data_IF_007597919305
#
_entry.id   IF_007597919305
#
_cell.length_a   1.000
_cell.length_b   1.000
_cell.length_c   1.000
_cell.angle_alpha   90.00
_cell.angle_beta   90.00
_cell.angle_gamma   90.00
#
_symmetry.space_group_name_H-M   'P 1'
#
loop_
_entity.id
_entity.type
_entity.pdbx_description
1 polymer ?
#
# COMPACT_ATOMS: atom_id res chain seq x y z
N UNK A 1 38.62 79.97 -28.88
CA UNK A 1 39.02 80.12 -27.52
C UNK A 1 38.36 78.99 -26.65
N UNK A 2 39.42 77.92 -27.20
CA UNK A 2 38.82 76.15 -26.73
C UNK A 2 38.50 76.24 -25.45
N UNK A 3 37.08 75.84 -24.68
CA UNK A 3 37.18 75.66 -23.43
C UNK A 3 37.03 74.27 -23.11
N UNK A 4 38.16 73.88 -22.41
CA UNK A 4 38.86 72.40 -21.59
C UNK A 4 37.98 71.30 -20.74
N UNK A 5 37.70 70.17 -21.16
CA UNK A 5 36.39 69.45 -20.96
C UNK A 5 37.87 68.75 -19.73
N UNK A 6 37.77 69.53 -18.53
CA UNK A 6 38.79 68.78 -17.04
C UNK A 6 37.61 67.12 -16.82
N UNK A 7 38.17 66.27 -17.47
CA UNK A 7 37.51 64.94 -16.54
C UNK A 7 38.30 64.56 -15.29
N UNK A 8 37.28 64.77 -14.71
CA UNK A 8 37.60 64.43 -13.10
C UNK A 8 38.15 62.48 -13.22
N UNK A 9 38.91 62.13 -12.89
CA UNK A 9 39.19 61.05 -12.78
C UNK A 9 38.84 60.52 -11.24
N UNK A 10 38.30 59.29 -10.91
CA UNK A 10 37.21 59.20 -9.71
C UNK A 10 38.66 58.29 -9.82
N UNK A 11 39.30 58.05 -7.97
CA UNK A 11 39.90 57.16 -7.53
C UNK A 11 39.90 56.16 -7.69
N UNK A 12 40.46 55.01 -8.14
CA UNK A 12 40.18 53.69 -8.24
C UNK A 12 40.28 52.89 -6.80
N UNK A 13 39.07 52.83 -6.98
CA UNK A 13 38.03 52.09 -6.23
C UNK A 13 39.09 50.39 -6.27
N UNK A 14 39.95 49.59 -5.84
CA UNK A 14 40.40 48.31 -6.04
C UNK A 14 39.00 47.73 -6.43
N UNK A 15 39.47 46.45 -7.69
CA UNK A 15 38.49 45.86 -8.35
C UNK A 15 38.28 44.71 -7.08
N UNK A 16 37.20 44.38 -6.55
CA UNK A 16 37.42 43.19 -5.70
C UNK A 16 38.26 41.98 -6.22
N UNK A 17 39.73 42.24 -5.85
CA UNK A 17 40.22 41.09 -6.63
C UNK A 17 40.02 39.62 -6.15
N UNK A 18 39.17 38.76 -7.52
CA UNK A 18 38.14 37.94 -7.39
C UNK A 18 39.64 36.89 -6.85
N UNK A 19 39.53 36.40 -5.21
CA UNK A 19 40.34 35.66 -4.66
C UNK A 19 40.16 33.94 -5.04
N UNK A 20 38.40 34.45 -5.86
CA UNK A 20 38.32 32.63 -6.25
C UNK A 20 39.34 32.56 -7.28
N UNK A 21 40.16 33.20 -8.09
CA UNK A 21 41.41 32.56 -9.08
C UNK A 21 42.67 31.65 -8.19
N UNK A 22 42.27 32.17 -6.93
CA UNK A 22 43.97 31.36 -6.34
C UNK A 22 43.36 30.07 -5.63
N UNK A 23 42.25 29.51 -5.50
CA UNK A 23 42.06 28.44 -4.82
C UNK A 23 42.25 27.43 -6.41
N UNK A 24 42.82 26.43 -5.74
CA UNK A 24 42.58 25.13 -6.87
C UNK A 24 41.01 24.34 -7.58
N UNK A 25 41.10 24.45 -8.79
CA UNK A 25 39.64 24.24 -9.56
C UNK A 25 39.30 22.86 -8.90
N UNK A 26 39.87 21.71 -8.06
CA UNK A 26 39.62 20.74 -7.55
C UNK A 26 38.99 21.14 -6.19
N UNK A 27 38.90 22.05 -5.51
CA UNK A 27 38.53 22.08 -4.07
C UNK A 27 37.67 23.07 -4.28
N UNK A 28 37.15 24.29 -5.55
CA UNK A 28 36.01 24.63 -6.00
C UNK A 28 35.06 23.68 -6.05
N UNK A 29 35.23 22.74 -7.24
CA UNK A 29 34.24 21.48 -7.60
C UNK A 29 33.99 21.27 -6.45
N UNK A 30 34.50 20.35 -5.67
CA UNK A 30 34.11 19.93 -4.74
C UNK A 30 33.24 20.51 -3.41
N UNK A 31 33.63 21.74 -2.78
CA UNK A 31 33.32 22.88 -2.66
C UNK A 31 31.79 23.28 -3.13
N UNK A 32 31.80 23.48 -4.50
CA UNK A 32 30.23 23.25 -4.77
C UNK A 32 29.23 22.37 -5.06
N UNK A 33 29.72 21.05 -5.14
CA UNK A 33 28.65 19.70 -5.03
C UNK A 33 28.67 19.64 -3.53
N UNK A 34 29.40 19.72 -3.03
CA UNK A 34 29.54 19.64 -1.03
C UNK A 34 28.22 20.80 -0.64
N UNK A 35 28.39 22.10 -0.54
CA UNK A 35 27.15 22.38 -0.64
C UNK A 35 25.75 22.38 -0.98
N UNK A 36 25.50 22.18 -2.26
CA UNK A 36 24.41 21.19 -2.87
C UNK A 36 24.33 20.51 -2.36
N UNK A 37 24.88 19.09 -2.12
CA UNK A 37 24.56 17.84 -1.52
C UNK A 37 24.28 18.68 0.26
N UNK A 38 24.68 19.37 0.43
CA UNK A 38 23.92 19.80 2.01
C UNK A 38 23.27 20.19 1.71
N UNK A 39 22.90 21.70 0.87
CA UNK A 39 20.96 21.91 1.01
C UNK A 39 19.97 21.08 0.56
N UNK A 40 20.74 19.79 -0.22
CA UNK A 40 19.84 19.10 -0.58
C UNK A 40 19.12 18.30 0.37
N UNK A 41 20.51 17.69 1.24
CA UNK A 41 20.06 16.65 2.02
C UNK A 41 19.07 18.02 3.49
N UNK A 42 19.87 18.91 3.44
CA UNK A 42 18.86 20.30 4.73
C UNK A 42 17.76 20.30 4.09
N UNK A 43 16.98 20.26 2.87
CA UNK A 43 15.86 20.36 2.26
C UNK A 43 15.08 18.62 2.40
N UNK A 44 15.81 17.75 2.04
CA UNK A 44 14.73 15.99 2.33
C UNK A 44 14.77 16.39 3.98
N UNK A 45 15.41 16.41 4.60
CA UNK A 45 15.32 16.36 6.21
C UNK A 45 14.45 17.38 6.69
N UNK A 46 14.15 19.05 6.41
CA UNK A 46 13.33 19.82 6.64
C UNK A 46 11.65 18.75 6.07
N UNK A 47 11.29 18.51 5.17
CA UNK A 47 10.67 17.88 4.09
C UNK A 47 10.18 16.64 5.27
N UNK A 48 11.21 15.64 5.83
CA UNK A 48 10.85 14.44 6.78
C UNK A 48 10.09 15.23 8.08
N UNK A 49 10.49 16.46 8.78
CA UNK A 49 10.24 16.60 9.68
C UNK A 49 9.21 17.06 9.53
N UNK A 50 8.90 17.96 8.72
CA UNK A 50 7.30 18.55 8.46
C UNK A 50 6.65 17.78 8.08
N UNK A 51 6.86 16.61 7.50
CA UNK A 51 5.65 15.48 7.49
C UNK A 51 5.62 14.58 9.06
N UNK A 52 6.44 14.62 9.43
CA UNK A 52 6.75 13.99 11.32
C UNK A 52 5.83 15.12 12.10
N UNK A 53 5.97 16.35 12.18
CA UNK A 53 5.19 17.50 12.38
C UNK A 53 3.87 17.33 12.41
N UNK A 54 3.55 17.23 11.07
CA UNK A 54 1.91 17.35 10.67
C UNK A 54 1.74 15.72 10.27
N UNK A 55 2.14 14.69 11.66
CA UNK A 55 1.30 13.64 10.86
C UNK A 55 0.11 13.19 11.52
N UNK A 56 -0.33 14.08 12.26
CA UNK A 56 -2.42 14.55 12.66
C UNK A 56 -2.96 14.24 11.58
N UNK A 57 -2.58 14.79 10.42
CA UNK A 57 -3.00 15.55 8.91
C UNK A 57 -2.15 14.36 8.36
N UNK A 58 -1.28 14.30 7.96
CA UNK A 58 -0.71 13.29 6.51
C UNK A 58 -0.97 11.95 6.98
N UNK A 59 -1.48 11.38 8.55
CA UNK A 59 -1.61 10.03 8.47
C UNK A 59 -3.22 9.66 7.48
N UNK A 60 -4.22 10.47 7.99
CA UNK A 60 -5.64 10.27 7.59
C UNK A 60 -5.53 11.31 6.20
N UNK A 61 -4.90 12.01 5.52
CA UNK A 61 -4.97 12.56 4.59
C UNK A 61 -4.32 11.10 3.52
N UNK A 62 -3.25 10.31 4.21
CA UNK A 62 -2.92 8.87 3.40
C UNK A 62 -3.65 7.93 3.42
N UNK A 63 -4.61 7.62 4.46
CA UNK A 63 -5.33 7.14 4.31
C UNK A 63 -6.86 7.23 3.42
N UNK A 64 -7.24 8.72 3.73
CA UNK A 64 -7.92 8.90 2.78
C UNK A 64 -7.62 9.03 1.01
N UNK A 65 -6.28 8.82 0.41
CA UNK A 65 -6.08 8.68 -0.42
C UNK A 65 -5.70 7.06 -1.20
N UNK A 66 -5.70 6.20 0.03
CA UNK A 66 -5.88 5.05 -0.75
C UNK A 66 -7.14 4.51 -0.47
N UNK A 67 -8.15 5.03 0.60
CA UNK A 67 -9.44 4.39 0.39
C UNK A 67 -9.82 5.04 -0.94
N UNK A 68 -9.82 6.65 -1.42
CA UNK A 68 -10.40 7.26 -2.44
C UNK A 68 -9.96 6.19 -4.14
N UNK A 69 -8.67 5.52 -3.68
CA UNK A 69 -8.07 5.01 -4.80
C UNK A 69 -8.96 3.43 -5.26
N UNK A 70 -9.55 2.79 -3.48
CA UNK A 70 -9.92 2.20 -4.05
C UNK A 70 -11.29 2.04 -4.43
N UNK A 71 -12.15 3.40 -3.96
CA UNK A 71 -13.22 3.03 -4.20
C UNK A 71 -13.75 4.32 -5.82
N UNK A 72 -12.96 4.86 -6.05
CA UNK A 72 -12.86 5.33 -6.97
C UNK A 72 -13.27 4.90 -8.22
N UNK A 73 -12.85 3.45 -9.00
CA UNK A 73 -13.47 2.78 -9.54
C UNK A 73 -15.31 2.24 -9.59
N UNK A 74 -15.68 2.07 -8.57
CA UNK A 74 -16.82 2.37 -7.96
C UNK A 74 -17.82 3.63 -8.01
N UNK A 75 -17.30 4.54 -7.83
CA UNK A 75 -17.68 6.01 -7.86
C UNK A 75 -17.64 6.10 -9.75
N UNK A 76 -16.27 5.75 -10.59
CA UNK A 76 -16.94 5.83 -11.71
C UNK A 76 -17.96 5.24 -12.20
N UNK A 77 -18.03 3.95 -11.93
CA UNK A 77 -19.12 3.32 -12.67
C UNK A 77 -20.42 3.73 -12.87
N UNK A 78 -20.78 4.23 -11.25
CA UNK A 78 -21.88 4.86 -11.32
C UNK A 78 -22.25 5.99 -11.71
N UNK A 79 -20.97 6.69 -12.22
CA UNK A 79 -21.27 8.35 -13.07
C UNK A 79 -21.43 7.74 -14.25
N UNK A 80 -20.84 6.77 -15.13
CA UNK A 80 -20.75 6.53 -16.10
C UNK A 80 -22.69 5.91 -16.10
N UNK A 81 -23.39 5.79 -15.35
CA UNK A 81 -24.71 4.66 -15.32
C UNK A 81 -26.04 6.47 -15.11
N UNK A 82 -24.68 7.55 -15.56
CA UNK A 82 -25.66 9.01 -15.39
C UNK A 82 -26.13 9.55 -14.02
N UNK A 83 -25.34 8.55 -13.17
CA UNK A 83 -25.52 9.53 -11.18
C UNK A 83 -24.70 10.58 -11.43
N UNK A 84 -25.19 11.79 -10.72
CA UNK A 84 -24.14 13.21 -10.53
C UNK A 84 -23.30 12.69 -9.41
N UNK A 85 -22.09 13.21 -9.74
CA UNK A 85 -20.90 12.47 -9.32
C UNK A 85 -20.91 12.58 -7.46
N UNK A 86 -21.46 13.47 -7.19
CA UNK A 86 -21.99 13.52 -5.90
C UNK A 86 -22.48 12.98 -5.06
N UNK A 87 -23.96 12.54 -6.00
CA UNK A 87 -24.67 11.04 -5.16
C UNK A 87 -24.05 9.98 -5.48
N UNK A 88 -22.92 9.86 -6.24
CA UNK A 88 -22.23 8.45 -6.84
C UNK A 88 -21.02 8.23 -5.52
N UNK A 89 -20.47 9.56 -5.38
CA UNK A 89 -19.70 9.66 -3.90
C UNK A 89 -20.37 9.07 -2.64
N UNK A 90 -21.17 9.41 -1.98
CA UNK A 90 -22.23 9.43 -1.54
C UNK A 90 -22.66 7.68 -1.19
N UNK A 91 -23.15 7.37 -1.96
CA UNK A 91 -23.80 5.66 -2.25
C UNK A 91 -22.44 5.19 -2.21
N UNK A 92 -21.18 5.14 -3.22
CA UNK A 92 -20.00 4.41 -2.47
C UNK A 92 -19.49 4.61 -1.79
N UNK A 93 -19.04 6.13 -0.87
CA UNK A 93 -18.53 5.73 0.64
C UNK A 93 -19.59 5.43 1.99
N UNK A 94 -21.44 5.86 1.65
CA UNK A 94 -21.90 4.91 2.52
C UNK A 94 -21.80 3.47 2.45
N UNK A 95 -22.08 2.80 1.07
CA UNK A 95 -21.72 1.42 1.03
C UNK A 95 -20.28 0.68 1.47
N UNK A 96 -19.52 1.24 0.99
CA UNK A 96 -17.62 1.13 2.29
C UNK A 96 -18.00 1.35 3.68
N UNK A 97 -18.61 2.05 3.83
CA UNK A 97 -18.35 2.45 5.69
C UNK A 97 -19.47 1.62 6.05
N UNK A 98 -20.59 0.53 5.26
CA UNK A 98 -21.47 -0.48 5.66
C UNK A 98 -20.59 -1.62 5.60
N UNK A 99 -20.20 -2.14 4.45
CA UNK A 99 -19.03 -3.05 4.35
C UNK A 99 -18.25 -3.10 5.61
N UNK A 100 -17.10 -2.08 5.41
CA UNK A 100 -15.97 -2.02 6.44
C UNK A 100 -16.70 -2.30 8.34
N UNK A 101 -17.88 -1.95 8.57
CA UNK A 101 -18.04 -1.54 9.78
C UNK A 101 -18.84 -2.89 10.05
N UNK A 102 -19.62 -3.59 9.10
CA UNK A 102 -20.57 -4.82 9.19
C UNK A 102 -19.53 -5.69 9.30
N UNK A 103 -18.30 -5.86 8.37
CA UNK A 103 -16.95 -6.78 8.46
C UNK A 103 -16.40 -6.76 9.80
N UNK A 104 -15.93 -5.25 10.49
CA UNK A 104 -15.63 -4.85 11.91
C UNK A 104 -16.40 -5.62 13.02
N UNK A 105 -17.88 -5.28 13.06
CA UNK A 105 -18.50 -5.82 13.85
C UNK A 105 -18.73 -7.62 13.48
N UNK A 106 -18.61 -7.98 12.45
CA UNK A 106 -18.85 -9.47 12.70
C UNK A 106 -17.26 -9.95 12.98
N UNK A 107 -16.21 -9.53 12.72
CA UNK A 107 -15.19 -10.05 13.60
C UNK A 107 -15.22 -10.01 15.32
N UNK A 108 -15.59 -9.11 15.67
CA UNK A 108 -14.98 -8.72 16.99
C UNK A 108 -16.83 -10.00 17.52
N UNK A 109 -17.68 -9.60 17.04
CA UNK A 109 -18.98 -10.09 17.37
C UNK A 109 -18.39 -11.93 17.24
N UNK A 110 -17.81 -12.53 16.02
CA UNK A 110 -17.23 -13.82 16.16
C UNK A 110 -16.20 -14.27 17.59
N UNK A 111 -15.39 -13.11 17.25
CA UNK A 111 -14.20 -13.82 18.34
C UNK A 111 -14.59 -13.89 19.64
N UNK A 112 -15.60 -12.34 20.22
CA UNK A 112 -16.10 -12.46 21.39
C UNK A 112 -17.11 -13.77 22.29
N UNK A 113 -18.11 -14.29 20.75
CA UNK A 113 -18.79 -15.87 20.97
C UNK A 113 -18.02 -16.95 21.04
N UNK A 114 -16.44 -16.75 20.15
CA UNK A 114 -15.74 -17.98 20.24
C UNK A 114 -14.34 -18.07 21.27
N UNK A 115 -14.59 -17.31 21.83
CA UNK A 115 -13.74 -16.89 23.43
C UNK A 115 -13.61 -17.96 24.31
N UNK A 116 -15.19 -18.31 24.62
CA UNK A 116 -15.28 -19.28 25.72
C UNK A 116 -15.27 -20.55 25.07
N UNK A 117 -15.00 -20.86 23.66
CA UNK A 117 -15.13 -22.46 23.11
C UNK A 117 -13.45 -22.60 23.09
N UNK A 118 -12.84 -21.70 22.90
CA UNK A 118 -11.54 -21.69 22.79
C UNK A 118 -10.82 -21.71 24.30
N UNK A 119 -11.23 -20.84 25.34
CA UNK A 119 -10.54 -21.13 26.92
C UNK A 119 -10.56 -22.88 27.12
N UNK A 120 -12.24 -22.97 26.74
CA UNK A 120 -12.69 -24.68 26.49
C UNK A 120 -11.65 -25.77 26.65
N UNK A 121 -11.03 -25.59 25.16
CA UNK A 121 -10.34 -26.16 24.87
C UNK A 121 -9.06 -25.95 25.15
N UNK A 122 -8.26 -24.73 25.16
CA UNK A 122 -6.90 -24.51 25.74
C UNK A 122 -7.10 -24.88 27.45
N UNK A 123 -7.96 -25.29 28.07
CA UNK A 123 -8.18 -26.34 28.98
C UNK A 123 -8.14 -27.76 29.25
N UNK A 124 -8.92 -28.47 28.13
CA UNK A 124 -8.80 -29.64 27.58
C UNK A 124 -7.40 -29.78 27.18
N UNK A 125 -6.37 -29.44 26.32
CA UNK A 125 -5.35 -29.26 25.96
C UNK A 125 -4.47 -29.38 27.26
N UNK A 126 -4.21 -28.28 27.95
CA UNK A 126 -3.52 -28.24 29.16
C UNK A 126 -3.57 -29.52 29.93
N UNK A 127 -4.91 -30.02 30.23
CA UNK A 127 -4.97 -31.40 31.10
C UNK A 127 -4.67 -32.28 29.90
N UNK A 128 -4.71 -33.02 28.65
CA UNK A 128 -3.95 -33.33 28.07
C UNK A 128 -2.29 -33.69 27.76
N UNK A 129 -1.62 -32.45 28.11
CA UNK A 129 -0.64 -32.13 28.27
C UNK A 129 -0.18 -32.70 29.70
N UNK A 130 -0.94 -32.18 30.31
CA UNK A 130 -0.53 -32.44 31.72
C UNK A 130 -0.38 -34.04 32.23
N UNK A 131 -1.75 -34.71 31.17
CA UNK A 131 -1.64 -35.86 31.48
C UNK A 131 -0.36 -37.30 30.66
N UNK A 132 -0.13 -36.23 29.58
CA UNK A 132 1.11 -36.93 28.89
C UNK A 132 2.24 -36.53 29.59
N UNK A 133 2.90 -35.82 30.37
CA UNK A 133 3.89 -35.28 31.09
C UNK A 133 3.90 -36.38 32.34
N UNK A 134 2.98 -36.43 33.15
CA UNK A 134 2.68 -37.38 34.18
C UNK A 134 2.85 -38.66 34.10
N UNK A 135 2.30 -39.23 32.82
CA UNK A 135 1.92 -40.37 32.59
C UNK A 135 2.49 -41.04 31.83
N UNK A 136 3.94 -39.75 30.96
CA UNK A 136 4.41 -40.22 29.81
C UNK A 136 6.18 -40.48 30.18
N UNK A 137 6.81 -40.74 29.25
CA UNK A 137 8.00 -41.52 29.56
C UNK A 137 9.02 -40.92 30.42
N UNK A 138 8.50 -39.14 30.66
CA UNK A 138 9.41 -38.15 31.49
C UNK A 138 9.28 -38.42 32.97
N UNK A 139 8.54 -38.62 33.17
CA UNK A 139 7.74 -38.91 34.60
C UNK A 139 8.41 -37.76 35.97
N UNK A 140 8.16 -36.71 35.01
CA UNK A 140 7.63 -35.22 35.89
C UNK A 140 7.14 -34.88 37.33
N UNK A 141 7.87 -35.02 38.46
CA UNK A 141 6.87 -34.76 39.62
C UNK A 141 6.08 -33.80 39.43
N UNK A 142 4.76 -34.28 40.40
CA UNK A 142 4.02 -33.30 40.18
C UNK A 142 3.48 -31.70 40.55
N UNK A 143 4.34 -31.46 41.69
CA UNK A 143 4.51 -30.34 42.34
C UNK A 143 5.31 -29.67 41.35
N UNK A 144 6.01 -29.77 40.24
CA UNK A 144 7.00 -28.87 39.52
C UNK A 144 6.24 -28.28 38.22
N UNK A 145 4.72 -28.87 37.77
CA UNK A 145 3.77 -28.96 36.87
C UNK A 145 2.97 -27.93 37.10
N UNK A 146 2.73 -27.93 38.36
CA UNK A 146 1.67 -27.59 39.17
C UNK A 146 1.75 -26.33 39.98
N UNK A 147 3.13 -25.90 39.80
CA UNK A 147 3.63 -24.38 39.67
C UNK A 147 3.79 -23.94 38.77
N UNK A 148 4.53 -24.39 37.50
CA UNK A 148 4.33 -23.51 36.18
C UNK A 148 3.08 -23.21 35.28
N UNK A 149 1.84 -24.12 35.53
CA UNK A 149 0.59 -23.89 35.38
C UNK A 149 0.16 -23.07 36.08
N UNK A 150 0.08 -23.16 37.15
CA UNK A 150 -0.55 -21.67 38.43
C UNK A 150 0.33 -20.09 38.21
N UNK A 151 1.60 -20.48 37.81
CA UNK A 151 2.09 -19.31 37.20
C UNK A 151 1.68 -18.52 35.66
N UNK A 152 1.52 -19.85 34.96
CA UNK A 152 1.52 -19.07 33.83
C UNK A 152 -0.08 -18.44 33.60
N UNK A 153 -0.92 -19.70 34.43
CA UNK A 153 -3.08 -19.09 34.40
C UNK A 153 -2.91 -17.40 35.32
N UNK A 154 -1.67 -17.55 36.32
CA UNK A 154 -1.96 -15.98 37.13
C UNK A 154 -1.02 -15.27 36.51
N UNK A 155 -0.58 -15.06 35.33
CA UNK A 155 0.27 -14.13 34.40
C UNK A 155 -1.11 -13.65 33.26
N UNK A 156 -1.62 -14.73 32.93
CA UNK A 156 -3.29 -14.52 32.47
C UNK A 156 -3.61 -13.39 33.10
N UNK A 157 -4.38 -13.95 34.22
CA UNK A 157 -5.17 -13.18 35.30
C UNK A 157 -5.04 -12.12 35.75
N UNK A 158 -3.93 -11.61 36.21
CA UNK A 158 -2.95 -10.33 36.67
C UNK A 158 -2.92 -9.57 35.70
N UNK A 159 -3.10 -9.41 34.43
CA UNK A 159 -2.77 -9.10 33.17
C UNK A 159 -4.08 -9.11 32.69
N UNK A 160 -4.77 -9.38 33.24
CA UNK A 160 -6.68 -8.95 32.72
C UNK A 160 -6.77 -7.90 33.72
N UNK A 161 -6.68 -7.65 34.86
CA UNK A 161 -6.50 -6.32 35.40
C UNK A 161 -5.92 -5.64 35.07
N UNK A 162 -4.81 -5.76 34.66
CA UNK A 162 -4.22 -4.36 33.41
C UNK A 162 -5.08 -3.99 32.17
N UNK A 163 -5.86 -4.85 31.12
CA UNK A 163 -6.68 -4.62 30.59
C UNK A 163 -7.79 -4.07 30.98
N UNK A 164 -8.19 -3.45 32.06
CA UNK A 164 -9.43 -2.65 32.97
C UNK A 164 -9.01 -1.47 33.37
N UNK A 165 -8.13 -1.27 33.48
CA UNK A 165 -7.52 0.26 34.25
C UNK A 165 -7.80 1.08 32.75
N UNK A 166 -7.70 0.79 31.82
CA UNK A 166 -8.08 1.54 30.28
C UNK A 166 -8.73 2.52 30.53
N UNK A 167 -9.65 3.00 31.38
CA UNK A 167 -11.05 3.57 31.17
C UNK A 167 -11.10 5.03 30.69
N UNK A 168 -9.65 6.04 31.11
CA UNK A 168 -9.39 7.28 31.16
C UNK A 168 -8.73 7.63 30.30
N UNK A 169 -7.85 6.54 29.54
CA UNK A 169 -6.82 7.00 27.94
C UNK A 169 -7.75 6.25 27.23
N UNK A 170 -9.05 5.69 27.44
CA UNK A 170 -9.93 5.17 26.37
C UNK A 170 -10.82 6.89 25.60
N UNK A 171 -10.98 7.59 26.59
CA UNK A 171 -11.57 8.91 25.83
C UNK A 171 -10.92 9.72 25.26
N UNK A 172 -9.29 9.85 25.59
CA UNK A 172 -8.78 10.71 24.79
C UNK A 172 -8.39 10.31 23.57
N UNK A 173 -7.94 8.92 23.61
CA UNK A 173 -7.70 7.93 22.32
C UNK A 173 -8.53 7.73 21.63
N UNK A 174 -10.12 7.38 21.70
CA UNK A 174 -11.31 7.70 21.05
C UNK A 174 -11.66 8.91 20.43
N UNK A 175 -11.23 9.74 20.95
CA UNK A 175 -11.00 11.28 20.55
C UNK A 175 -10.12 11.93 19.44
N UNK A 176 -8.64 10.84 19.21
CA UNK A 176 -8.39 10.86 18.04
C UNK A 176 -8.46 10.32 17.16
N UNK A 177 -8.61 9.27 17.54
CA UNK A 177 -9.52 8.19 16.45
C UNK A 177 -10.64 8.72 15.45
N UNK A 178 -11.44 9.31 16.46
CA UNK A 178 -12.73 10.34 16.08
C UNK A 178 -12.20 11.33 15.01
N UNK A 179 -11.53 11.86 15.39
CA UNK A 179 -10.96 12.97 14.78
C UNK A 179 -10.09 12.72 13.30
N UNK A 180 -9.34 12.06 13.51
CA UNK A 180 -8.89 11.33 12.40
C UNK A 180 -9.58 10.17 11.34
N UNK A 181 -10.45 9.84 12.02
CA UNK A 181 -11.52 9.10 11.04
C UNK A 181 -12.80 10.41 10.49
N UNK A 182 -13.05 11.43 10.79
CA UNK A 182 -13.79 12.28 10.24
C UNK A 182 -13.23 13.49 9.37
N UNK A 183 -11.79 13.43 9.47
CA UNK A 183 -10.84 14.03 8.69
C UNK A 183 -10.64 13.26 7.54
N UNK A 184 -9.67 11.62 7.92
CA UNK A 184 -10.14 10.87 6.56
C UNK A 184 -11.30 11.26 5.43
N UNK A 185 -12.78 10.89 6.81
CA UNK A 185 -13.99 10.75 5.81
C UNK A 185 -14.10 11.77 5.17
N UNK A 186 -14.01 13.44 5.80
CA UNK A 186 -13.87 14.79 4.81
C UNK A 186 -12.93 14.91 3.22
N UNK A 187 -11.85 14.35 3.86
CA UNK A 187 -10.58 14.81 2.73
C UNK A 187 -11.27 13.41 1.50
N UNK A 188 -11.70 12.20 1.88
CA UNK A 188 -12.01 10.98 1.42
C UNK A 188 -13.16 11.49 0.11
N UNK A 189 -14.44 12.23 0.75
CA UNK A 189 -15.41 12.80 -0.15
C UNK A 189 -14.85 14.32 -0.75
N UNK A 190 -13.83 14.60 -0.72
CA UNK A 190 -13.24 16.04 -1.61
C UNK A 190 -12.79 15.23 -2.47
N UNK A 191 -11.89 14.32 -2.26
CA UNK A 191 -10.98 13.36 -3.54
C UNK A 191 -11.82 12.45 -4.51
N UNK A 192 -12.99 11.98 -3.74
CA UNK A 192 -13.79 11.22 -5.16
C UNK A 192 -14.62 12.03 -5.52
N UNK A 193 -15.26 13.10 -5.01
CA UNK A 193 -16.60 14.21 -5.77
C UNK A 193 -15.68 15.32 -6.62
N UNK A 194 -14.40 15.62 -6.32
CA UNK A 194 -13.54 16.71 -7.06
C UNK A 194 -12.40 16.49 -7.25
N UNK A 195 -11.60 15.61 -6.92
CA UNK A 195 -10.09 14.81 -6.99
C UNK A 195 -9.28 15.42 -7.93
N UNK A 196 -9.87 15.13 -9.63
CA UNK A 196 -9.48 16.01 -10.45
C UNK A 196 -8.88 17.54 -10.31
N UNK A 197 -10.13 18.40 -9.88
CA UNK A 197 -9.66 20.40 -9.55
C UNK A 197 -9.28 20.09 -8.60
N UNK A 198 -8.92 19.45 -7.57
CA UNK A 198 -7.67 19.63 -6.37
C UNK A 198 -6.45 18.78 -7.22
N UNK A 199 -6.55 17.91 -7.82
CA UNK A 199 -5.40 18.17 -8.71
C UNK A 199 -4.44 19.24 -9.46
N UNK A 200 -5.26 19.74 -10.58
CA UNK A 200 -5.29 20.83 -10.97
C UNK A 200 -5.04 22.29 -10.38
N UNK A 201 -5.56 22.32 -9.09
CA UNK A 201 -4.77 23.58 -8.39
C UNK A 201 -3.49 23.34 -7.82
N UNK A 202 -2.94 21.80 -7.41
CA UNK A 202 -1.72 21.86 -7.43
C UNK A 202 -0.50 22.06 -8.08
N UNK A 203 -0.90 21.56 -9.12
CA UNK A 203 -0.52 21.55 -10.94
C UNK A 203 0.02 23.09 -11.19
N UNK A 204 -1.01 23.36 -10.38
CA UNK A 204 -0.91 25.18 -10.86
C UNK A 204 0.17 25.93 -10.07
N UNK A 205 1.00 25.35 -9.25
CA UNK A 205 1.62 25.69 -8.03
C UNK A 205 3.20 25.74 -9.28
N UNK A 206 2.73 24.73 -10.02
CA UNK A 206 4.46 24.31 -10.86
C UNK A 206 4.66 25.47 -11.92
N UNK A 207 5.75 25.43 -12.41
CA UNK A 207 6.48 26.63 -13.29
C UNK A 207 6.31 25.82 -15.10
N UNK A 208 6.06 26.74 -15.33
CA UNK A 208 5.52 25.75 -16.84
C UNK A 208 5.88 25.25 -17.88
N UNK A 209 7.41 25.13 -17.62
CA UNK A 209 7.66 24.61 -18.33
C UNK A 209 8.57 22.97 -17.85
N UNK A 210 7.97 22.42 -16.63
CA UNK A 210 8.07 21.37 -16.12
C UNK A 210 6.65 20.74 -15.62
N UNK A 211 5.37 21.65 -15.61
CA UNK A 211 4.09 21.45 -15.07
C UNK A 211 3.49 20.23 -16.12
N UNK A 212 3.75 20.05 -17.13
CA UNK A 212 3.15 18.96 -17.73
C UNK A 212 3.83 17.68 -17.64
N UNK A 213 5.27 17.48 -17.08
CA UNK A 213 6.03 16.22 -16.62
C UNK A 213 5.71 16.04 -15.39
N UNK A 214 5.13 16.90 -14.67
CA UNK A 214 4.59 16.66 -12.92
C UNK A 214 3.24 16.13 -13.06
N UNK A 215 2.50 16.53 -13.96
CA UNK A 215 1.15 16.29 -14.27
C UNK A 215 0.91 14.46 -14.01
N UNK A 216 1.50 14.52 -15.20
CA UNK A 216 2.15 13.30 -15.72
C UNK A 216 2.37 12.05 -14.80
N UNK A 217 3.40 12.37 -13.90
CA UNK A 217 4.12 12.07 -12.73
C UNK A 217 2.89 11.25 -11.62
N UNK A 218 2.21 12.93 -11.24
CA UNK A 218 1.34 12.46 -10.41
C UNK A 218 0.14 11.47 -10.81
N UNK A 219 -0.45 11.73 -12.18
CA UNK A 219 -1.26 10.73 -12.63
C UNK A 219 -1.13 9.34 -12.49
N UNK A 220 0.47 9.02 -13.23
CA UNK A 220 0.76 8.00 -12.67
C UNK A 220 1.25 7.12 -11.56
N UNK A 221 1.38 7.79 -10.71
CA UNK A 221 1.54 8.02 -8.96
C UNK A 221 0.11 7.54 -8.73
N UNK A 222 -0.75 8.11 -8.85
CA UNK A 222 -1.94 7.68 -8.39
C UNK A 222 -2.66 6.54 -9.56
N UNK A 223 -2.10 6.40 -10.40
CA UNK A 223 -2.36 4.63 -10.91
C UNK A 223 -2.15 3.96 -10.40
N UNK A 224 -0.52 4.29 -9.99
CA UNK A 224 0.25 2.68 -9.38
C UNK A 224 -0.34 2.53 -7.93
N UNK A 225 -1.11 3.85 -7.27
CA UNK A 225 -1.92 3.46 -6.22
C UNK A 225 -3.19 2.86 -5.89
N UNK A 226 -3.86 2.82 -7.49
CA UNK A 226 -5.43 2.30 -7.23
C UNK A 226 -4.74 0.31 -8.26
N UNK A 227 -4.06 0.70 -8.79
CA UNK A 227 -3.63 -0.61 -9.12
C UNK A 227 -3.20 -1.70 -8.12
N UNK A 228 -2.46 -0.74 -6.97
CA UNK A 228 -1.76 -1.61 -5.78
C UNK A 228 -2.98 -2.10 -4.71
N UNK A 229 -3.71 -1.31 -4.80
CA UNK A 229 -4.83 -1.27 -3.25
C UNK A 229 -5.56 -2.40 -3.80
N UNK A 230 -6.60 -2.21 -5.24
CA UNK A 230 -6.81 -2.86 -6.09
C UNK A 230 -6.50 -4.67 -5.83
N UNK A 231 -4.96 -4.69 -6.52
CA UNK A 231 -4.61 -6.32 -6.07
C UNK A 231 -4.12 -6.64 -5.09
N UNK A 232 -3.69 -5.53 -3.67
CA UNK A 232 -3.87 -5.91 -2.38
C UNK A 232 -5.38 -6.45 -2.12
N UNK A 233 -6.25 -6.13 -2.13
CA UNK A 233 -7.60 -6.20 -1.96
C UNK A 233 -7.75 -8.05 -2.77
N UNK A 234 -7.26 -8.01 -3.84
CA UNK A 234 -7.71 -9.36 -4.38
C UNK A 234 -6.90 -10.28 -4.05
N UNK A 235 -5.35 -10.00 -3.19
CA UNK A 235 -4.71 -10.96 -2.76
C UNK A 235 -5.84 -11.28 -1.01
N UNK A 236 -5.92 -9.99 -1.01
CA UNK A 236 -6.52 -10.68 1.09
C UNK A 236 -8.18 -11.28 0.72
N UNK A 237 -8.26 -11.24 -0.10
CA UNK A 237 -9.67 -12.16 -0.50
C UNK A 237 -9.44 -13.34 -0.73
N UNK A 238 -8.41 -13.58 -1.70
CA UNK A 238 -7.85 -15.46 -1.98
C UNK A 238 -7.26 -15.61 -0.55
N UNK A 239 -6.23 -14.54 -0.15
CA UNK A 239 -5.53 -15.48 1.40
C UNK A 239 -6.70 -16.05 2.32
N UNK A 240 -7.55 -14.89 2.65
CA UNK A 240 -8.80 -14.98 3.24
C UNK A 240 -9.53 -16.38 3.47
N UNK A 241 -9.81 -16.51 2.19
CA UNK A 241 -10.52 -18.24 1.72
C UNK A 241 -9.70 -19.12 0.75
N UNK A 242 -8.09 -19.22 0.86
CA UNK A 242 -7.25 -19.77 1.15
C UNK A 242 -7.12 -20.70 2.35
N UNK A 243 -6.80 -20.10 3.40
CA UNK A 243 -6.20 -20.13 4.85
C UNK A 243 -7.55 -20.60 5.58
N UNK A 244 -9.17 -19.42 5.07
CA UNK A 244 -9.88 -20.25 5.64
C UNK A 244 -10.25 -21.65 5.52
N UNK A 245 -10.29 -22.25 3.67
CA UNK A 245 -10.87 -23.46 3.48
C UNK A 245 -9.74 -24.09 4.43
N UNK A 246 -8.64 -23.98 4.23
CA UNK A 246 -7.53 -25.25 4.69
C UNK A 246 -7.70 -25.54 6.22
N UNK A 247 -8.23 -24.15 7.07
CA UNK A 247 -8.30 -24.59 8.70
C UNK A 247 -9.54 -25.41 8.89
N UNK A 248 -10.58 -25.26 7.62
CA UNK A 248 -12.15 -25.43 7.67
C UNK A 248 -12.07 -27.27 7.38
N UNK A 249 -10.51 -27.45 6.53
CA UNK A 249 -10.90 -28.91 6.39
C UNK A 249 -9.89 -29.40 7.89
N UNK A 250 -8.93 -29.01 8.07
CA UNK A 250 -8.40 -29.34 9.33
C UNK A 250 -9.12 -29.24 10.82
N UNK A 251 -10.40 -28.88 11.06
CA UNK A 251 -11.58 -28.66 11.56
C UNK A 251 -11.16 -27.68 12.88
N UNK A 252 -10.50 -26.64 12.48
CA UNK A 252 -9.89 -25.85 13.32
C UNK A 252 -10.66 -24.78 13.86
N UNK A 253 -11.14 -24.32 14.78
CA UNK A 253 -12.53 -23.83 15.47
C UNK A 253 -12.10 -22.06 14.53
N UNK A 254 -12.95 -21.29 14.87
CA UNK A 254 -12.94 -19.91 14.59
C UNK A 254 -12.29 -19.58 13.29
N UNK A 255 -12.66 -20.62 12.32
CA UNK A 255 -12.26 -20.45 10.92
C UNK A 255 -13.05 -18.75 10.50
N UNK A 256 -14.00 -18.64 10.45
CA UNK A 256 -14.55 -17.04 10.23
C UNK A 256 -13.92 -16.21 10.59
N UNK A 257 -13.67 -16.58 11.61
CA UNK A 257 -12.67 -14.66 12.70
C UNK A 257 -11.49 -14.73 12.24
N UNK A 258 -10.55 -16.20 12.01
CA UNK A 258 -9.28 -16.01 11.49
C UNK A 258 -9.04 -15.67 10.12
N UNK A 259 -9.97 -16.61 9.21
CA UNK A 259 -10.41 -16.07 8.03
C UNK A 259 -9.88 -14.73 7.95
N UNK A 260 -10.86 -13.99 8.83
CA UNK A 260 -10.98 -12.48 8.61
C UNK A 260 -10.19 -11.70 9.37
N UNK A 261 -9.32 -12.09 10.18
CA UNK A 261 -8.13 -11.33 10.90
C UNK A 261 -7.44 -11.85 9.71
N UNK A 262 -7.13 -12.50 8.58
CA UNK A 262 -6.00 -13.05 7.88
C UNK A 262 -6.46 -11.85 6.37
N UNK A 263 -7.93 -11.10 6.17
CA UNK A 263 -8.03 -10.54 5.25
C UNK A 263 -7.60 -9.08 5.92
N UNK A 264 -7.73 -8.67 6.97
CA UNK A 264 -7.37 -7.25 7.08
C UNK A 264 -6.06 -7.27 7.65
N UNK A 265 -5.15 -8.44 7.97
CA UNK A 265 -3.62 -8.20 8.10
C UNK A 265 -3.31 -8.57 6.62
N UNK A 266 -3.96 -9.06 5.70
CA UNK A 266 -3.11 -9.05 3.94
C UNK A 266 -2.84 -7.44 3.91
N UNK A 267 -3.29 -6.43 4.50
CA UNK A 267 -2.38 -4.76 3.96
C UNK A 267 -1.63 -4.40 4.96
N UNK A 268 -0.70 -4.85 5.74
CA UNK A 268 0.02 -4.94 6.24
C UNK A 268 0.85 -6.33 5.65
N UNK A 269 2.09 -5.86 4.46
CA UNK A 269 3.01 -6.56 4.29
C UNK A 269 3.66 -7.00 5.21
N UNK A 270 3.71 -8.67 5.01
CA UNK A 270 5.09 -9.36 6.03
C UNK A 270 4.46 -9.43 7.52
N UNK A 271 4.45 -8.51 8.13
CA UNK A 271 3.61 -8.20 9.52
C UNK A 271 2.66 -9.02 9.60
N UNK A 272 1.57 -9.09 8.46
CA UNK A 272 0.26 -9.55 8.69
C UNK A 272 -0.17 -10.60 8.54
N UNK A 273 0.64 -11.37 7.44
CA UNK A 273 0.83 -12.30 6.99
C UNK A 273 1.77 -13.23 8.68
N UNK A 274 2.71 -13.15 8.90
CA UNK A 274 3.71 -13.64 10.16
C UNK A 274 2.49 -13.61 11.72
N UNK A 275 1.54 -11.90 11.64
CA UNK A 275 0.97 -12.32 12.66
C UNK A 275 -0.49 -13.33 12.68
N UNK A 276 -0.87 -12.79 11.84
CA UNK A 276 -2.65 -13.72 11.03
C UNK A 276 -2.31 -15.12 11.35
N UNK A 277 -1.24 -15.18 10.60
CA UNK A 277 -0.69 -17.13 9.93
C UNK A 277 -0.07 -17.74 11.52
N UNK A 278 0.54 -17.08 12.19
CA UNK A 278 1.17 -17.29 13.52
C UNK A 278 -0.11 -17.56 14.72
N UNK A 279 -0.98 -16.70 14.45
CA UNK A 279 -2.06 -17.02 15.39
C UNK A 279 -3.29 -18.45 15.06
N UNK A 280 -3.60 -18.20 13.66
CA UNK A 280 -3.91 -19.36 13.04
C UNK A 280 -3.45 -20.88 13.61
N UNK A 281 -2.06 -21.03 13.43
CA UNK A 281 -1.32 -21.70 13.78
C UNK A 281 -0.94 -22.17 15.37
N UNK A 282 -1.20 -21.08 16.20
CA UNK A 282 -1.14 -21.37 17.60
C UNK A 282 -2.72 -21.65 18.06
N UNK A 283 -3.59 -21.24 17.49
CA UNK A 283 -4.98 -21.89 17.59
C UNK A 283 -4.93 -23.20 17.31
N UNK A 284 -3.87 -23.71 16.04
CA UNK A 284 -4.10 -24.96 15.42
C UNK A 284 -3.59 -25.68 16.58
N UNK A 285 -2.20 -25.26 16.59
CA UNK A 285 -1.46 -26.30 18.06
C UNK A 285 -2.48 -26.53 19.52
N UNK A 286 -3.14 -25.27 19.57
CA UNK A 286 -4.03 -25.76 21.18
C UNK A 286 -5.12 -27.15 20.64
N UNK A 287 -5.50 -26.74 19.41
CA UNK A 287 -6.97 -27.42 19.29
C UNK A 287 -7.10 -28.13 18.53
N UNK A 288 -5.53 -28.95 17.81
CA UNK A 288 -5.38 -30.35 16.98
C UNK A 288 -4.43 -30.79 17.83
N UNK A 289 -3.71 -30.01 18.39
CA UNK A 289 -1.97 -30.69 18.78
C UNK A 289 -0.85 -30.37 17.82
N UNK A 290 0.32 -30.79 18.26
CA UNK A 290 1.64 -30.47 17.25
C UNK A 290 1.50 -30.56 15.90
N UNK A 291 0.83 -31.93 15.33
CA UNK A 291 0.54 -32.94 13.92
C UNK A 291 -0.39 -31.52 13.30
N UNK A 292 -1.46 -31.59 13.87
CA UNK A 292 -2.34 -30.55 13.55
C UNK A 292 -1.67 -28.98 12.96
N UNK A 293 -1.21 -28.29 13.92
CA UNK A 293 -0.21 -26.61 13.79
C UNK A 293 0.47 -27.24 12.47
N UNK A 294 1.33 -28.40 12.68
CA UNK A 294 2.22 -28.56 11.69
C UNK A 294 1.74 -28.54 10.21
N UNK A 295 0.37 -29.35 10.13
CA UNK A 295 -0.45 -29.16 8.82
C UNK A 295 -0.75 -27.57 8.25
N UNK A 296 -1.80 -27.24 9.12
CA UNK A 296 -1.52 -25.22 9.34
C UNK A 296 -1.05 -24.88 9.05
N UNK A 297 0.70 -25.04 9.56
CA UNK A 297 1.87 -23.86 8.79
C UNK A 297 2.17 -24.53 7.66
N UNK A 298 2.25 -25.78 7.44
CA UNK A 298 2.61 -26.17 5.71
C UNK A 298 1.01 -25.60 5.09
N UNK A 299 -0.14 -25.94 5.17
CA UNK A 299 -1.38 -24.42 4.23
C UNK A 299 -1.16 -23.10 4.50
N UNK A 300 -0.65 -22.85 5.30
CA UNK A 300 0.20 -21.18 5.17
C UNK A 300 0.77 -20.81 4.48
N UNK A 301 1.60 -21.58 4.78
CA UNK A 301 3.20 -21.17 3.46
C UNK A 301 2.41 -21.59 2.48
N UNK A 302 1.59 -22.63 2.13
CA UNK A 302 1.27 -23.19 0.86
C UNK A 302 0.72 -22.15 -0.07
N UNK A 303 -0.56 -21.33 0.83
CA UNK A 303 -1.30 -20.22 0.24
C UNK A 303 -0.48 -18.92 0.18
N UNK A 304 0.47 -18.92 1.14
CA UNK A 304 1.77 -17.53 0.58
C UNK A 304 2.60 -18.00 -0.60
N UNK A 305 3.02 -19.49 -0.79
CA UNK A 305 3.98 -19.83 -1.69
C UNK A 305 3.16 -19.54 -3.47
N UNK A 306 1.25 -19.34 -3.24
CA UNK A 306 1.13 -19.82 -4.35
C UNK A 306 0.31 -18.15 -4.54
N UNK A 307 -0.08 -17.12 -3.19
CA UNK A 307 0.70 -15.79 -3.99
C UNK A 307 1.30 -15.45 -4.17
N UNK A 308 2.53 -15.49 -3.81
CA UNK A 308 3.71 -14.74 -4.14
C UNK A 308 4.39 -15.44 -5.80
N UNK A 309 4.44 -16.50 -5.70
CA UNK A 309 4.38 -17.47 -7.37
C UNK A 309 3.49 -17.22 -8.44
N UNK A 310 2.55 -16.98 -8.29
CA UNK A 310 1.11 -17.13 -9.17
C UNK A 310 0.13 -16.04 -8.87
N UNK A 311 -0.59 -15.19 -7.70
CA UNK A 311 -1.57 -14.57 -7.40
C UNK A 311 -0.74 -13.01 -7.66
N UNK A 312 0.66 -12.80 -7.23
CA UNK A 312 0.80 -11.31 -7.41
C UNK A 312 1.63 -11.29 -8.76
N UNK A 313 2.03 -12.19 -9.18
CA UNK A 313 2.38 -12.18 -10.85
C UNK A 313 0.73 -11.68 -11.66
N UNK A 314 -0.14 -12.43 -11.45
CA UNK A 314 -0.97 -11.97 -12.13
C UNK A 314 -1.75 -10.87 -11.53
N UNK A 315 -2.41 -10.75 -10.44
CA UNK A 315 -2.81 -9.50 -9.85
C UNK A 315 -2.01 -8.15 -10.00
N UNK A 316 -0.94 -8.37 -9.39
CA UNK A 316 -0.13 -6.75 -9.84
C UNK A 316 0.67 -6.43 -11.25
N UNK A 317 0.99 -7.66 -12.28
CA UNK A 317 1.67 -7.40 -13.35
C UNK A 317 2.90 -7.15 -13.06
N UNK A 318 3.53 -6.62 -14.26
CA UNK A 318 5.05 -6.02 -14.22
C UNK A 318 4.96 -4.70 -13.34
N UNK A 319 3.66 -4.34 -12.88
CA UNK A 319 3.26 -2.59 -12.67
C UNK A 319 4.35 -2.11 -11.89
N UNK A 320 4.98 -2.81 -10.45
CA UNK A 320 5.63 -2.45 -9.78
C UNK A 320 6.63 -3.48 -9.19
N UNK A 321 7.77 -3.06 -9.78
CA UNK A 321 9.21 -3.67 -9.23
C UNK A 321 9.78 -2.53 -8.38
N UNK A 322 9.48 -3.05 -6.91
CA UNK A 322 10.09 -2.89 -5.94
C UNK A 322 10.98 -3.87 -5.56
N UNK A 323 12.26 -3.29 -5.12
CA UNK A 323 13.40 -3.69 -4.69
C UNK A 323 12.57 -4.41 -3.43
N UNK A 324 12.77 -6.27 -2.80
CA UNK A 324 12.43 -6.02 -1.87
C UNK A 324 13.01 -5.82 -0.46
N UNK A 325 13.80 -5.45 -0.62
CA UNK A 325 14.86 -4.27 0.46
C UNK A 325 14.21 -3.11 0.69
N UNK A 326 13.56 -2.24 -0.57
CA UNK A 326 12.92 -1.16 -0.48
C UNK A 326 11.70 -1.47 0.57
N UNK A 327 11.23 -1.98 0.25
CA UNK A 327 9.78 -2.56 0.93
C UNK A 327 9.53 -2.71 2.47
N UNK A 328 10.59 -3.52 3.01
CA UNK A 328 11.46 -4.07 4.16
C UNK A 328 11.44 -2.45 4.92
N UNK A 329 12.60 -1.83 4.31
CA UNK A 329 13.13 -0.35 5.04
C UNK A 329 12.12 0.34 5.00
N UNK A 330 10.71 0.80 4.01
CA UNK A 330 10.17 1.26 4.07
C UNK A 330 8.87 1.17 5.33
N UNK A 331 8.56 -0.20 4.91
CA UNK A 331 7.85 -0.83 6.41
C UNK A 331 8.43 -0.10 7.66
N UNK A 332 9.46 -0.82 8.06
CA UNK A 332 10.17 -0.24 9.34
C UNK A 332 10.47 1.01 9.35
N UNK A 333 10.81 1.46 8.57
CA UNK A 333 10.25 3.28 8.49
C UNK A 333 9.18 3.66 9.21
N UNK A 334 8.06 3.01 8.22
CA UNK A 334 6.02 3.65 8.61
C UNK A 334 6.18 3.09 9.79
N UNK A 335 6.61 1.97 10.53
CA UNK A 335 6.18 1.75 11.55
C UNK A 335 6.84 2.97 12.56
N UNK A 336 8.09 2.68 12.51
CA UNK A 336 8.54 3.94 13.81
C UNK A 336 7.98 5.14 13.01
N UNK A 337 7.84 6.15 12.20
CA UNK A 337 7.29 7.13 11.84
C UNK A 337 6.02 7.31 12.46
N UNK A 338 5.05 6.39 11.93
CA UNK A 338 3.54 6.65 12.10
C UNK A 338 2.72 5.18 12.90
N UNK A 339 3.65 4.29 13.64
CA UNK A 339 3.21 3.07 13.86
C UNK A 339 2.52 2.54 12.72
N UNK A 340 1.30 1.68 13.55
CA UNK A 340 0.58 0.68 12.64
C UNK A 340 0.18 1.55 11.39
N UNK A 341 -0.49 2.36 11.41
CA UNK A 341 -0.65 3.49 9.95
C UNK A 341 0.15 3.33 9.21
N UNK A 342 1.95 3.81 9.73
CA UNK A 342 2.41 3.79 8.95
C UNK A 342 2.85 3.08 8.28
N UNK A 343 2.91 1.56 8.70
CA UNK A 343 3.36 0.65 8.07
C UNK A 343 2.57 0.16 7.08
N UNK A 344 1.44 0.10 7.07
CA UNK A 344 0.46 0.10 6.13
C UNK A 344 0.62 0.85 5.03
N UNK A 345 0.63 2.11 5.56
CA UNK A 345 0.84 3.33 4.12
C UNK A 345 2.36 3.24 3.54
N UNK A 346 3.22 2.72 4.35
CA UNK A 346 4.30 2.67 3.66
C UNK A 346 4.94 2.45 2.21
N UNK A 347 4.58 0.77 1.68
CA UNK A 347 4.70 0.50 0.77
C UNK A 347 3.68 1.25 -0.45
N UNK A 348 2.29 1.54 -0.33
CA UNK A 348 1.66 1.89 -1.38
C UNK A 348 2.30 3.45 -1.67
N UNK A 349 3.06 4.18 -0.57
CA UNK A 349 3.61 5.10 -1.04
C UNK A 349 4.61 5.39 -1.79
N UNK A 350 5.39 4.43 -1.07
CA UNK A 350 6.57 4.11 -1.89
C UNK A 350 6.29 3.48 -3.50
N UNK A 351 5.17 3.02 -3.82
CA UNK A 351 4.89 2.55 -5.46
C UNK A 351 4.55 3.53 -5.82
N UNK A 352 4.15 4.85 -5.17
CA UNK A 352 3.70 6.10 -5.62
C UNK A 352 4.82 6.52 -5.95
N UNK A 353 5.59 6.72 -4.92
CA UNK A 353 6.95 7.51 -5.14
C UNK A 353 7.76 6.69 -6.34
N UNK A 354 7.79 5.96 -6.55
CA UNK A 354 8.69 4.85 -7.92
C UNK A 354 8.12 5.29 -8.96
N UNK A 355 6.75 5.15 -8.89
CA UNK A 355 6.17 5.68 -10.45
C UNK A 355 6.33 6.51 -10.91
N UNK A 356 6.11 7.86 -9.85
CA UNK A 356 6.54 9.25 -10.01
C UNK A 356 7.49 9.60 -10.65
N UNK A 357 8.56 9.20 -9.77
CA UNK A 357 10.11 9.36 -9.98
C UNK A 357 10.28 8.95 -11.13
N UNK A 358 10.28 7.68 -11.83
CA UNK A 358 10.49 7.14 -12.59
C UNK A 358 9.96 7.86 -14.15
N UNK A 359 8.86 8.07 -13.46
CA UNK A 359 7.86 9.20 -15.00
C UNK A 359 8.67 10.27 -14.95
N UNK A 360 9.14 11.15 -14.07
CA UNK A 360 9.78 12.47 -14.12
C UNK A 360 11.29 12.39 -15.29
N UNK A 361 11.75 10.99 -14.89
CA UNK A 361 13.64 11.09 -15.13
C UNK A 361 13.67 10.09 -16.65
N UNK A 362 12.25 9.49 -17.18
CA UNK A 362 12.59 8.73 -18.60
C UNK A 362 11.66 9.29 -19.41
N UNK A 363 10.48 10.39 -19.32
CA UNK A 363 9.70 11.10 -20.38
C UNK A 363 10.28 12.54 -20.59
N UNK A 364 10.47 12.85 -21.47
CA UNK A 364 11.30 13.55 -22.31
C UNK A 364 9.87 14.84 -22.70
N UNK A 365 9.24 14.80 -23.18
CA UNK A 365 7.68 15.24 -23.50
C UNK A 365 5.98 14.47 -23.65
N UNK A 366 5.66 14.23 -22.31
CA UNK A 366 4.38 13.09 -22.06
C UNK A 366 3.09 14.24 -22.40
N UNK A 367 2.12 13.93 -22.87
CA UNK A 367 0.57 14.05 -23.00
C UNK A 367 -0.15 13.82 -21.64
N UNK A 368 -0.44 14.41 -20.72
CA UNK A 368 -1.52 14.56 -19.50
C UNK A 368 -2.57 13.59 -19.99
N UNK A 369 -3.48 13.76 -21.17
CA UNK A 369 -4.65 13.51 -21.58
C UNK A 369 -4.20 11.69 -21.95
N UNK A 370 -3.35 11.25 -22.50
CA UNK A 370 -3.36 10.03 -22.78
C UNK A 370 -3.22 9.19 -21.39
N UNK A 371 -2.86 9.48 -20.45
CA UNK A 371 -2.74 8.87 -19.13
C UNK A 371 -4.27 8.85 -18.28
N UNK A 372 -4.69 8.14 -18.07
CA UNK A 372 -5.99 6.87 -18.11
C UNK A 372 -5.76 6.17 -15.91
N UNK A 373 -5.73 6.73 -15.39
CA UNK A 373 -5.02 6.56 -13.83
C UNK A 373 -6.54 5.50 -13.38
N UNK A 374 -7.71 4.98 -14.19
CA UNK A 374 -8.12 3.78 -13.79
C UNK A 374 -7.76 2.78 -14.59
N UNK A 375 -6.97 2.84 -16.00
CA UNK A 375 -7.18 1.10 -16.63
C UNK A 375 -5.39 1.06 -16.21
N UNK A 376 -5.06 -0.39 -16.05
CA UNK A 376 -4.05 -1.23 -15.45
C UNK A 376 -2.79 -0.94 -16.19
N UNK A 377 -2.62 -0.54 -17.78
CA UNK A 377 -1.77 0.07 -18.51
C UNK A 377 -1.05 1.35 -18.03
N UNK A 378 -1.69 2.26 -17.70
CA UNK A 378 -1.49 3.56 -17.44
C UNK A 378 -0.46 3.39 -16.05
N UNK A 379 -0.07 2.63 -15.30
CA UNK A 379 1.26 2.93 -14.31
C UNK A 379 2.29 2.47 -14.88
N UNK A 380 2.50 2.27 -15.93
CA UNK A 380 3.80 2.07 -16.96
C UNK A 380 4.48 3.32 -17.37
N UNK A 381 5.06 3.82 -17.40
CA UNK A 381 6.30 4.28 -17.99
C UNK A 381 6.55 4.01 -19.62
N UNK A 382 6.09 4.70 -20.96
CA UNK A 382 6.56 4.10 -21.49
C UNK A 382 7.88 3.66 -22.17
N UNK A 383 8.40 2.39 -21.75
CA UNK A 383 9.50 2.04 -22.07
C UNK A 383 9.71 1.80 -23.46
N UNK A 384 9.09 2.76 -24.44
CA UNK A 384 9.90 2.80 -25.65
C UNK A 384 11.37 3.29 -25.69
N UNK A 385 12.51 2.45 -25.66
CA UNK A 385 13.39 2.67 -26.25
C UNK A 385 13.79 4.08 -27.23
N UNK A 386 14.17 4.98 -27.18
CA UNK A 386 14.26 6.12 -28.03
C UNK A 386 14.64 5.76 -29.60
N UNK A 387 14.11 5.35 -30.39
CA UNK A 387 14.50 4.75 -31.42
C UNK A 387 13.59 3.63 -32.30
N UNK A 388 12.63 2.67 -31.78
CA UNK A 388 12.05 1.80 -32.28
C UNK A 388 10.85 2.46 -32.54
N UNK A 389 10.49 2.11 -34.40
CA UNK A 389 9.62 2.46 -35.44
C UNK A 389 8.10 2.32 -34.54
N UNK A 390 7.77 3.57 -34.70
CA UNK A 390 6.30 3.25 -34.60
C UNK A 390 5.55 2.77 -35.04
N UNK A 391 4.79 1.29 -34.62
CA UNK A 391 3.80 0.36 -34.98
C UNK A 391 2.48 0.67 -35.50
N UNK A 392 2.71 1.97 -37.11
CA UNK A 392 1.32 1.99 -37.58
C UNK A 392 0.61 0.79 -37.93
N UNK A 393 -0.79 1.18 -36.70
CA UNK A 393 -1.46 0.04 -37.03
C UNK A 393 -2.35 0.29 -38.19
N UNK A 394 -1.38 -0.51 -39.11
CA UNK A 394 -1.89 -0.90 -40.65
C UNK A 394 -3.86 -1.23 -40.61
N UNK A 395 -4.98 -0.34 -41.20
CA UNK A 395 -5.88 -0.66 -41.70
C UNK A 395 -5.68 -1.92 -42.59
N UNK A 396 -5.62 -3.26 -42.67
CA UNK A 396 -5.78 -3.92 -44.24
C UNK A 396 -6.36 -4.56 -43.77
N UNK A 397 -7.94 -5.39 -44.22
CA UNK A 397 -8.45 -4.79 -45.16
C UNK A 397 -9.61 -6.18 -44.91
N UNK A 398 -11.04 -5.03 -44.77
CA UNK A 398 -12.51 -6.34 -44.45
C UNK A 398 -13.19 -5.90 -45.40
N UNK A 399 -12.96 -6.07 -46.67
CA UNK A 399 -13.72 -5.77 -48.06
C UNK A 399 -13.64 -7.07 -49.57
N UNK A 400 -13.35 -8.31 -49.13
CA UNK A 400 -13.68 -8.91 -50.14
C UNK A 400 -13.76 -10.85 -50.13
N UNK A 401 -15.55 -10.34 -49.54
CA UNK A 401 -16.18 -11.93 -49.66
C UNK A 401 -17.61 -11.77 -49.73
N UNK A 402 -18.17 -11.16 -50.84
CA UNK A 402 -19.24 -11.46 -51.97
C UNK A 402 -19.24 -11.24 -53.35
N UNK A 403 -19.11 -12.39 -54.44
CA UNK A 403 -19.32 -12.43 -55.55
C UNK A 403 -19.41 -13.60 -56.05
N UNK A 404 -20.14 -14.73 -56.36
CA UNK A 404 -20.40 -15.58 -57.61
C UNK A 404 -19.60 -16.67 -57.89
N UNK A 405 -20.35 -18.03 -58.13
CA UNK A 405 -19.82 -18.85 -59.03
C UNK A 405 -20.93 -18.70 -60.58
N UNK A 406 -20.42 -18.50 -61.58
CA UNK A 406 -21.41 -19.08 -62.67
C UNK A 406 -20.89 -19.50 -63.50
N UNK A 407 -21.17 -21.19 -63.64
CA UNK A 407 -21.25 -21.60 -65.18
C UNK A 407 -19.74 -21.58 -66.05
N UNK A 408 -19.70 -23.20 -66.56
CA UNK A 408 -18.23 -23.17 -67.25
C UNK A 408 -18.80 -23.07 -69.07
N UNK A 409 -18.06 -22.96 -69.80
CA UNK A 409 -18.51 -23.20 -71.35
C UNK A 409 -17.61 -24.53 -71.53
N UNK A 410 -18.48 -24.95 -72.81
CA UNK A 410 -18.76 -25.71 -73.80
C UNK A 410 -17.25 -26.35 -74.13
N UNK A 411 -17.29 -27.51 -74.53
CA UNK A 411 -16.43 -28.47 -75.63
C UNK A 411 -16.91 -27.85 -76.48
N UNK A 412 -15.56 -27.83 -77.03
CA UNK A 412 -15.45 -28.32 -79.00
C UNK A 412 -13.84 -29.13 -79.21
N UNK A 413 -13.95 -30.22 -79.21
CA UNK A 413 -13.67 -31.51 -80.99
C UNK A 413 -12.35 -30.92 -81.45
N UNK A 414 -11.31 -31.43 -81.43
CA UNK A 414 -10.54 -32.74 -81.99
C UNK A 414 -9.60 -33.59 -81.78
#
# INVERSE_FOLDING_TARGET
>A
MAVSHARREDPFLPEHEDITGLIPRGLRISAALAWRFIVVVAALYAVVWVIGYLSVVVIPLSIALLVSALLAPAVQKLVAVKFPRGLATAIVLIAGLAVLGGLLTFVVTQFSSGLPQLQQQVNASLDQIKNWLLNGPPHLRQEQIQDFINQAIGFIQNNQASITTTALTTASTVGEILTGFLLTLFITIFFLSGGEGIWSFLVRAVPRPVRNRVDVAGRRGFASLVSYVRATAAVAIVDAVGIGVGLWIMGVPLVIPLATLVFIGAFIPIIGAVITGGVAVLIALVTNGFIGAVIVLAIVIGVMQLESHILQPLLLGRAVKLHPLAVVLAITAGLVAGGIAGALLAVPLLAVLNAGVRSLLHETNPDPAEVNVLKDQAAQPNDAEPGGPKAEIATVGEEEAAASPAEPPKRDKS
#
